data_IF_231488738988
#
_entry.id   IF_231488738988
#
_cell.length_a   1.000
_cell.length_b   1.000
_cell.length_c   1.000
_cell.angle_alpha   90.00
_cell.angle_beta   90.00
_cell.angle_gamma   90.00
#
_symmetry.space_group_name_H-M   'P 1'
#
loop_
_entity.id
_entity.type
_entity.pdbx_description
1 polymer ?
#
# COMPACT_ATOMS: atom_id res chain seq x y z
N UNK A 1 -1.07 -32.07 -14.67
CA UNK A 1 0.91 -32.02 -14.86
C UNK A 1 1.30 -31.46 -16.29
N UNK A 2 0.53 -32.28 -17.48
CA UNK A 2 1.41 -31.95 -18.13
C UNK A 2 1.58 -30.37 -19.01
N UNK A 3 -0.05 -30.18 -18.56
CA UNK A 3 -0.18 -28.32 -18.84
C UNK A 3 1.13 -27.07 -18.62
N UNK A 4 1.39 -27.64 -17.38
CA UNK A 4 1.89 -26.23 -16.95
C UNK A 4 3.35 -26.12 -17.13
N UNK A 5 3.93 -27.12 -18.10
CA UNK A 5 4.91 -26.85 -18.64
C UNK A 5 5.35 -26.44 -19.91
N UNK A 6 4.47 -26.59 -20.74
CA UNK A 6 4.19 -26.07 -22.16
C UNK A 6 3.79 -24.45 -21.47
N UNK A 7 3.29 -24.25 -20.83
CA UNK A 7 3.12 -22.53 -20.59
C UNK A 7 4.78 -21.91 -20.74
N UNK A 8 5.16 -22.47 -19.28
CA UNK A 8 6.30 -21.58 -19.11
C UNK A 8 7.49 -21.58 -20.19
N UNK A 9 7.41 -22.65 -21.14
CA UNK A 9 8.29 -23.25 -21.89
C UNK A 9 7.67 -24.30 -22.87
N UNK A 10 7.22 -23.04 -24.02
CA UNK A 10 6.04 -23.42 -25.16
C UNK A 10 7.16 -24.24 -26.44
N UNK A 11 6.61 -25.24 -26.74
CA UNK A 11 7.55 -25.53 -28.27
C UNK A 11 6.91 -25.02 -29.39
N UNK A 12 8.00 -24.34 -29.84
CA UNK A 12 7.75 -23.25 -31.01
C UNK A 12 8.04 -24.19 -32.15
N UNK A 13 9.15 -25.17 -32.25
CA UNK A 13 9.39 -26.07 -33.37
C UNK A 13 8.33 -27.30 -33.25
N UNK A 14 7.73 -27.26 -34.65
CA UNK A 14 7.30 -28.59 -35.09
C UNK A 14 8.03 -30.00 -34.45
N UNK A 15 7.79 -30.86 -34.19
CA UNK A 15 8.86 -32.30 -34.39
C UNK A 15 8.00 -33.43 -33.98
N UNK A 16 7.36 -33.84 -35.51
CA UNK A 16 6.20 -34.92 -35.17
C UNK A 16 6.75 -36.52 -34.84
N UNK A 17 5.92 -36.74 -33.86
CA UNK A 17 5.83 -37.91 -33.42
C UNK A 17 5.19 -39.31 -34.01
N UNK A 18 5.94 -39.44 -35.01
CA UNK A 18 5.36 -40.64 -36.09
C UNK A 18 6.15 -41.36 -35.75
N UNK A 19 5.27 -42.64 -35.60
CA UNK A 19 5.42 -44.27 -35.52
C UNK A 19 6.95 -44.97 -35.04
N UNK A 20 8.08 -44.37 -35.62
CA UNK A 20 9.62 -45.05 -35.66
C UNK A 20 10.04 -44.65 -34.61
N UNK A 21 9.88 -44.71 -33.30
CA UNK A 21 11.25 -44.63 -32.16
C UNK A 21 12.40 -45.12 -32.12
N UNK A 22 12.58 -45.91 -32.80
CA UNK A 22 13.30 -47.09 -32.40
C UNK A 22 15.04 -47.08 -33.25
N UNK A 23 15.35 -46.16 -33.99
CA UNK A 23 16.27 -46.54 -33.94
C UNK A 23 16.64 -44.66 -34.81
N UNK A 24 16.97 -43.90 -33.96
CA UNK A 24 17.52 -42.52 -34.18
C UNK A 24 19.18 -42.71 -33.33
N UNK A 25 19.76 -42.78 -34.39
CA UNK A 25 21.61 -43.12 -34.47
C UNK A 25 22.07 -41.54 -33.75
N UNK A 26 22.15 -41.85 -32.78
CA UNK A 26 23.20 -40.63 -31.65
C UNK A 26 24.73 -40.58 -32.20
N UNK A 27 24.94 -41.39 -33.07
CA UNK A 27 26.53 -41.46 -33.18
C UNK A 27 26.85 -40.35 -34.45
N UNK A 28 25.69 -40.45 -35.28
CA UNK A 28 25.94 -39.74 -36.47
C UNK A 28 25.70 -38.00 -36.43
N UNK A 29 26.31 -37.09 -37.55
CA UNK A 29 25.51 -36.09 -38.07
C UNK A 29 24.05 -36.18 -37.93
N UNK A 30 23.22 -35.05 -37.56
CA UNK A 30 21.89 -35.25 -38.23
C UNK A 30 21.57 -34.54 -39.47
N UNK A 31 20.61 -35.43 -40.40
CA UNK A 31 21.04 -35.01 -42.34
C UNK A 31 20.16 -34.12 -42.59
N UNK A 32 18.49 -33.59 -41.39
CA UNK A 32 18.35 -32.43 -41.80
C UNK A 32 17.50 -32.51 -40.25
N UNK A 33 16.76 -30.99 -39.84
CA UNK A 33 16.67 -30.56 -38.94
C UNK A 33 15.69 -31.34 -38.17
N UNK A 34 14.48 -32.18 -38.46
CA UNK A 34 13.75 -32.74 -37.67
C UNK A 34 14.48 -34.14 -37.03
N UNK A 35 15.29 -34.52 -37.79
CA UNK A 35 16.12 -35.15 -36.65
C UNK A 35 17.13 -35.23 -35.93
N UNK A 36 17.68 -33.45 -36.09
CA UNK A 36 18.37 -32.98 -35.05
C UNK A 36 17.50 -32.64 -33.96
N UNK A 37 16.44 -32.41 -34.18
CA UNK A 37 15.32 -32.09 -32.96
C UNK A 37 15.03 -33.17 -32.15
N UNK A 38 14.98 -34.30 -32.96
CA UNK A 38 14.82 -35.37 -32.20
C UNK A 38 16.14 -36.25 -30.98
N UNK A 39 17.17 -35.95 -31.66
CA UNK A 39 18.42 -36.25 -31.37
C UNK A 39 18.58 -35.66 -30.15
N UNK A 40 18.19 -34.15 -30.06
CA UNK A 40 18.89 -33.54 -28.79
C UNK A 40 17.17 -33.00 -27.90
N UNK A 41 16.31 -34.08 -28.01
CA UNK A 41 15.04 -34.32 -27.28
C UNK A 41 15.01 -35.51 -26.66
N UNK A 42 15.96 -36.82 -27.44
CA UNK A 42 16.54 -38.12 -26.57
C UNK A 42 18.04 -37.68 -25.39
N UNK A 43 19.05 -36.83 -26.04
CA UNK A 43 19.89 -35.98 -25.50
C UNK A 43 19.45 -35.69 -24.14
N UNK A 44 18.71 -34.59 -24.39
CA UNK A 44 18.08 -33.65 -22.95
C UNK A 44 17.24 -34.67 -21.77
N UNK A 45 16.62 -36.27 -22.91
CA UNK A 45 15.60 -36.97 -21.75
C UNK A 45 16.74 -37.85 -21.26
N UNK A 46 18.48 -37.77 -21.20
CA UNK A 46 19.11 -38.72 -20.46
C UNK A 46 20.02 -37.79 -19.75
N UNK A 47 19.99 -36.18 -19.62
CA UNK A 47 20.54 -34.81 -18.73
C UNK A 47 19.42 -35.83 -17.45
N UNK A 48 19.94 -35.51 -16.43
CA UNK A 48 19.28 -34.93 -15.38
C UNK A 48 18.64 -33.53 -15.00
N UNK A 49 17.05 -33.52 -14.98
CA UNK A 49 16.51 -32.14 -15.22
C UNK A 49 16.57 -31.24 -13.92
N UNK A 50 17.31 -31.64 -13.03
CA UNK A 50 17.70 -30.56 -12.34
C UNK A 50 19.36 -31.27 -11.58
N UNK A 51 20.21 -30.21 -12.01
CA UNK A 51 21.63 -30.22 -11.39
C UNK A 51 21.94 -29.08 -10.14
N UNK A 52 22.67 -29.36 -9.06
CA UNK A 52 23.30 -28.83 -7.88
C UNK A 52 24.38 -28.43 -8.53
N UNK A 53 25.32 -27.42 -8.64
CA UNK A 53 26.47 -27.16 -8.27
C UNK A 53 27.19 -26.67 -6.77
N UNK A 54 27.50 -27.74 -5.63
CA UNK A 54 27.72 -26.93 -4.65
C UNK A 54 29.42 -25.66 -4.67
N UNK A 55 28.68 -24.66 -3.99
CA UNK A 55 29.48 -23.73 -3.94
C UNK A 55 29.71 -23.30 -2.62
N UNK A 56 31.37 -22.99 -2.15
CA UNK A 56 31.32 -22.46 -1.25
C UNK A 56 30.79 -20.95 -0.55
N UNK A 57 30.28 -21.14 0.61
CA UNK A 57 29.13 -20.14 0.64
C UNK A 57 29.75 -18.55 1.52
N UNK A 58 31.25 -19.33 1.90
CA UNK A 58 32.00 -17.75 2.66
C UNK A 58 32.40 -17.01 2.02
N UNK A 59 31.87 -17.41 0.67
CA UNK A 59 32.56 -16.41 -0.71
C UNK A 59 32.03 -15.32 -0.62
N UNK A 60 30.98 -15.43 -0.53
CA UNK A 60 29.54 -14.79 -1.08
C UNK A 60 28.78 -13.74 0.42
N UNK A 61 28.89 -14.51 1.49
CA UNK A 61 28.24 -14.03 2.56
C UNK A 61 29.28 -12.40 3.00
N UNK A 62 30.00 -12.31 2.26
CA UNK A 62 30.77 -11.09 2.68
C UNK A 62 30.50 -9.61 1.94
N UNK A 63 29.43 -10.12 0.82
CA UNK A 63 29.43 -8.78 -0.04
C UNK A 63 27.69 -9.14 -0.61
N UNK A 64 27.20 -9.27 1.00
CA UNK A 64 25.72 -8.83 0.84
C UNK A 64 25.10 -7.25 0.65
N UNK A 65 24.60 -6.78 0.30
CA UNK A 65 23.69 -5.44 0.26
C UNK A 65 22.61 -5.49 1.48
N UNK A 66 22.79 -4.61 2.35
CA UNK A 66 20.93 -4.91 3.31
C UNK A 66 20.23 -4.20 2.28
N UNK A 67 18.97 -4.84 2.54
CA UNK A 67 17.93 -4.54 2.25
C UNK A 67 17.40 -2.97 3.64
N UNK A 68 17.20 -2.09 3.06
CA UNK A 68 16.78 -1.18 3.99
C UNK A 68 15.09 -1.47 4.23
N UNK A 69 14.94 -1.80 5.10
CA UNK A 69 13.08 -1.99 5.64
C UNK A 69 12.80 -0.89 6.73
N UNK A 70 11.78 0.14 5.79
CA UNK A 70 11.23 0.71 6.65
C UNK A 70 10.72 0.43 8.33
N UNK A 71 10.32 0.79 9.04
CA UNK A 71 10.37 0.48 10.31
C UNK A 71 8.85 0.43 10.84
N UNK A 72 8.27 -0.25 12.08
CA UNK A 72 6.93 0.39 12.06
C UNK A 72 6.06 0.81 13.45
N UNK A 73 5.14 0.84 14.06
CA UNK A 73 4.81 1.99 14.74
C UNK A 73 5.87 1.92 16.24
N UNK A 74 6.00 2.89 16.85
CA UNK A 74 6.80 2.76 18.34
C UNK A 74 5.78 2.39 18.87
N UNK A 75 5.69 1.24 19.98
CA UNK A 75 5.21 1.22 20.78
C UNK A 75 4.21 2.32 21.75
N UNK A 76 2.35 2.25 22.12
CA UNK A 76 2.29 3.10 22.98
C UNK A 76 3.21 3.49 24.32
N UNK A 77 3.40 4.22 25.02
CA UNK A 77 3.82 4.11 26.79
C UNK A 77 2.92 3.80 27.23
N UNK A 78 3.10 3.03 28.49
CA UNK A 78 2.32 2.12 29.19
C UNK A 78 0.96 2.48 29.70
N UNK A 79 -0.05 2.87 29.64
CA UNK A 79 -1.46 3.13 29.82
C UNK A 79 -1.74 3.90 28.66
N UNK A 80 -1.03 4.25 27.54
CA UNK A 80 -1.51 5.50 26.09
C UNK A 80 -1.77 4.36 25.23
N UNK A 81 -1.91 2.97 25.23
CA UNK A 81 -3.00 2.30 23.95
C UNK A 81 -3.87 2.13 24.65
N UNK A 82 -5.24 2.56 23.52
CA UNK A 82 -6.67 2.36 23.23
C UNK A 82 -6.76 0.76 23.58
N UNK A 83 -7.99 0.33 24.79
CA UNK A 83 -8.46 -0.97 24.30
C UNK A 83 -9.12 -1.55 23.16
N UNK A 84 -8.81 -2.85 22.57
CA UNK A 84 -9.25 -3.09 21.70
C UNK A 84 -10.77 -3.15 21.47
N UNK A 85 -12.01 -2.92 22.16
CA UNK A 85 -13.07 -2.29 22.71
C UNK A 85 -13.90 -1.45 22.03
N UNK A 86 -12.65 -0.32 22.29
CA UNK A 86 -12.86 0.86 21.73
C UNK A 86 -12.19 1.32 20.26
N UNK A 87 -10.77 0.62 20.05
CA UNK A 87 -10.60 0.35 18.45
C UNK A 87 -12.02 -0.16 17.57
N UNK A 88 -12.58 -1.42 18.29
CA UNK A 88 -13.74 -2.22 17.25
C UNK A 88 -14.54 -1.33 17.16
N UNK A 89 -14.80 0.10 18.20
CA UNK A 89 -15.87 0.69 18.21
C UNK A 89 -15.53 1.95 17.55
N UNK A 90 -14.20 2.57 17.17
CA UNK A 90 -13.90 3.16 16.46
C UNK A 90 -14.57 2.92 15.01
N UNK A 91 -13.44 2.05 14.51
CA UNK A 91 -14.10 1.27 13.01
C UNK A 91 -14.84 0.79 12.57
N UNK A 92 -15.91 0.92 13.30
CA UNK A 92 -17.33 0.98 13.07
C UNK A 92 -18.06 1.81 12.77
N UNK A 93 -17.72 2.94 13.84
CA UNK A 93 -18.13 4.12 13.33
C UNK A 93 -17.89 4.31 12.04
N UNK A 94 -16.27 4.69 11.81
CA UNK A 94 -15.78 5.59 11.09
C UNK A 94 -16.47 4.70 9.20
N UNK A 95 -16.56 3.04 9.49
CA UNK A 95 -17.29 2.47 8.61
C UNK A 95 -18.81 3.68 8.11
N UNK A 96 -19.70 3.69 9.14
CA UNK A 96 -20.84 3.97 8.79
C UNK A 96 -20.80 5.96 8.23
N UNK A 97 -20.13 6.13 9.13
CA UNK A 97 -19.58 7.59 8.10
C UNK A 97 -18.80 7.47 6.66
N UNK A 98 -18.39 6.76 6.48
CA UNK A 98 -17.88 6.23 4.59
C UNK A 98 -19.07 6.11 3.94
N UNK A 99 -19.97 5.36 4.65
CA UNK A 99 -21.11 4.62 3.91
C UNK A 99 -21.93 5.54 3.82
N UNK A 100 -22.03 6.53 4.39
CA UNK A 100 -23.27 8.17 5.02
C UNK A 100 -22.32 9.02 3.54
N UNK A 101 -20.99 9.19 3.91
CA UNK A 101 -20.31 9.90 2.68
C UNK A 101 -20.50 9.35 1.39
N UNK A 102 -20.45 8.47 0.92
CA UNK A 102 -20.40 7.50 -0.20
C UNK A 102 -21.90 7.51 -1.17
N UNK A 103 -23.42 7.56 0.03
CA UNK A 103 -24.29 7.15 0.02
C UNK A 103 -24.85 8.88 -0.40
N UNK A 104 -24.26 10.02 0.37
CA UNK A 104 -24.65 11.20 -0.52
C UNK A 104 -23.67 12.05 -1.16
N UNK A 105 -22.52 11.65 -1.81
CA UNK A 105 -21.75 12.53 -2.45
C UNK A 105 -22.14 13.11 -3.61
N UNK A 106 -23.17 12.50 -4.16
CA UNK A 106 -24.00 13.34 -5.25
C UNK A 106 -24.76 15.01 -5.07
N UNK A 107 -25.36 14.37 -3.72
CA UNK A 107 -25.75 15.21 -2.89
C UNK A 107 -24.96 16.85 -2.61
N UNK A 108 -24.12 16.18 -1.93
CA UNK A 108 -23.00 17.16 -1.08
C UNK A 108 -21.91 18.10 -2.39
N UNK A 109 -21.51 17.41 -3.66
CA UNK A 109 -20.95 17.50 -4.46
C UNK A 109 -21.78 18.65 -5.34
N UNK A 110 -23.01 18.71 -5.32
CA UNK A 110 -24.38 19.55 -6.24
C UNK A 110 -24.40 20.90 -5.17
N UNK A 111 -24.35 20.60 -4.05
CA UNK A 111 -24.91 22.23 -3.13
C UNK A 111 -24.24 23.46 -3.43
N UNK A 112 -24.24 24.71 -3.55
CA UNK A 112 -23.63 25.91 -3.77
C UNK A 112 -22.67 25.84 -2.30
N UNK A 113 -21.01 26.34 -2.89
CA UNK A 113 -20.04 26.79 -1.93
C UNK A 113 -20.41 27.88 -1.75
N UNK A 114 -19.67 28.79 -0.56
CA UNK A 114 -20.10 30.06 0.07
C UNK A 114 -18.94 30.66 -0.88
N UNK A 115 -19.36 32.35 -1.58
CA UNK A 115 -18.70 33.04 -1.69
C UNK A 115 -16.88 33.10 -1.87
N UNK A 116 -16.87 32.91 -0.25
CA UNK A 116 -15.40 33.01 0.02
C UNK A 116 -14.77 31.89 0.31
N UNK A 117 -15.32 30.45 -0.25
CA UNK A 117 -14.30 29.02 -0.34
C UNK A 117 -13.88 29.15 -1.90
N UNK A 118 -13.20 29.54 -2.16
CA UNK A 118 -12.14 29.08 -3.03
C UNK A 118 -10.96 27.99 -3.10
N UNK A 119 -11.33 26.53 -3.88
CA UNK A 119 -10.50 25.60 -3.71
C UNK A 119 -9.10 26.19 -4.74
N UNK A 120 -8.16 25.34 -3.91
CA UNK A 120 -6.94 25.51 -4.62
C UNK A 120 -6.63 24.63 -5.82
N UNK A 121 -5.97 25.22 -6.90
CA UNK A 121 -4.63 23.86 -7.49
C UNK A 121 -4.59 23.29 -7.46
N UNK A 122 -4.78 22.04 -8.08
CA UNK A 122 -4.15 20.48 -7.60
C UNK A 122 -2.50 20.26 -7.63
N UNK A 123 -1.74 21.50 -7.87
CA UNK A 123 -0.26 21.85 -8.09
C UNK A 123 -0.09 22.31 -7.45
N UNK A 124 -0.87 23.22 -6.13
CA UNK A 124 -0.64 24.31 -5.20
C UNK A 124 -0.99 23.88 -4.17
N UNK A 125 0.32 22.68 -3.70
CA UNK A 125 0.43 22.51 -1.93
C UNK A 125 0.92 23.70 -1.12
N UNK A 126 0.97 24.82 -1.02
CA UNK A 126 0.86 25.71 -0.21
C UNK A 126 -0.28 26.24 -0.03
N UNK A 127 -1.42 26.77 -1.44
CA UNK A 127 -2.31 26.54 -1.20
C UNK A 127 -3.37 26.10 -0.67
N UNK A 128 -2.95 24.66 -1.14
CA UNK A 128 -3.74 23.63 0.19
C UNK A 128 -3.62 23.69 1.32
N UNK A 129 -2.38 23.78 2.02
CA UNK A 129 -1.68 23.78 3.19
C UNK A 129 -2.58 25.39 3.98
N UNK A 130 -2.60 26.34 3.28
CA UNK A 130 -3.57 27.60 3.43
C UNK A 130 -4.90 27.53 3.82
N UNK A 131 -5.63 26.60 2.92
CA UNK A 131 -6.80 26.78 2.57
C UNK A 131 -7.53 25.28 4.08
N UNK A 132 -6.57 24.88 4.34
CA UNK A 132 -6.93 23.72 6.10
C UNK A 132 -6.53 23.82 6.82
N UNK A 133 -5.34 24.60 6.62
CA UNK A 133 -4.77 25.17 8.50
C UNK A 133 -4.60 26.17 8.18
N UNK A 134 -4.85 27.27 7.64
CA UNK A 134 -4.76 28.92 7.88
C UNK A 134 -5.28 29.70 8.56
N UNK A 135 -5.06 30.92 9.05
CA UNK A 135 -5.18 31.69 9.98
C UNK A 135 -7.28 31.46 10.06
N UNK A 136 -7.18 31.80 8.71
CA UNK A 136 -9.12 31.90 7.89
C UNK A 136 -9.31 30.31 7.33
N UNK A 137 -8.86 28.88 7.49
CA UNK A 137 -8.85 27.96 7.32
C UNK A 137 -10.10 27.33 7.34
N UNK A 138 -10.42 26.67 6.45
CA UNK A 138 -11.61 26.24 6.34
C UNK A 138 -11.87 24.66 6.85
N UNK A 139 -12.91 24.36 7.50
CA UNK A 139 -13.24 23.14 7.96
C UNK A 139 -13.53 22.02 6.76
N UNK A 140 -13.24 20.14 6.96
CA UNK A 140 -13.65 19.66 5.59
C UNK A 140 -15.03 19.36 6.15
N UNK A 141 -16.02 20.02 5.63
CA UNK A 141 -17.43 20.19 5.43
C UNK A 141 -17.48 19.35 4.18
N UNK A 142 -18.52 18.83 4.02
CA UNK A 142 -19.07 17.58 3.12
C UNK A 142 -19.14 18.15 1.63
N UNK A 143 -19.74 19.37 1.85
CA UNK A 143 -19.75 20.12 0.51
C UNK A 143 -18.20 20.34 -0.22
N UNK A 144 -17.41 20.58 1.16
CA UNK A 144 -15.97 20.71 0.31
C UNK A 144 -15.67 19.13 0.00
N UNK A 145 -15.18 18.09 0.74
CA UNK A 145 -14.28 17.06 0.53
C UNK A 145 -15.33 16.12 -0.45
N UNK A 146 -16.61 15.79 -0.56
CA UNK A 146 -17.09 15.56 -1.69
C UNK A 146 -16.57 15.97 -2.79
N UNK A 147 -16.49 17.31 -3.41
CA UNK A 147 -15.96 17.62 -4.34
C UNK A 147 -14.58 17.20 -4.98
N UNK A 148 -13.64 16.91 -4.10
CA UNK A 148 -12.69 16.31 -3.90
C UNK A 148 -12.45 14.61 -5.13
N UNK A 149 -11.73 14.82 -6.08
CA UNK A 149 -11.83 13.21 -7.07
C UNK A 149 -10.67 12.61 -6.04
N UNK A 150 -10.13 11.46 -6.59
CA UNK A 150 -9.60 10.34 -5.30
C UNK A 150 -8.16 10.50 -5.43
N UNK A 151 -7.93 11.09 -6.62
CA UNK A 151 -6.41 12.09 -6.84
C UNK A 151 -6.12 13.17 -6.02
N UNK A 152 -7.25 14.10 -6.20
CA UNK A 152 -7.17 15.32 -5.74
C UNK A 152 -6.98 15.00 -3.79
N UNK A 153 -7.38 14.23 -3.44
CA UNK A 153 -7.88 13.80 -1.93
C UNK A 153 -6.59 13.30 -1.49
N UNK A 154 -6.17 12.11 -2.52
CA UNK A 154 -4.48 11.90 -1.61
C UNK A 154 -3.88 12.56 -2.14
N UNK A 155 -3.45 13.62 -2.83
CA UNK A 155 -2.32 14.87 -3.28
C UNK A 155 -2.74 15.59 -1.34
N UNK A 156 -3.98 16.12 -1.22
CA UNK A 156 -4.14 16.83 -0.06
C UNK A 156 -3.93 15.92 1.12
N UNK A 157 -4.26 14.39 0.97
CA UNK A 157 -3.38 13.67 2.52
C UNK A 157 -2.20 13.78 2.85
N UNK A 158 -1.43 13.91 1.34
CA UNK A 158 -0.01 14.33 1.41
C UNK A 158 0.49 14.98 1.77
N UNK A 159 0.15 16.51 1.40
CA UNK A 159 0.64 17.77 1.88
C UNK A 159 0.18 17.84 3.02
N UNK A 160 -0.98 17.01 3.48
CA UNK A 160 -1.03 17.50 4.95
C UNK A 160 -0.15 16.82 6.18
N UNK A 161 0.19 15.40 5.52
CA UNK A 161 0.83 14.57 6.33
C UNK A 161 2.08 15.19 6.23
N UNK A 162 2.77 16.05 5.34
CA UNK A 162 4.35 16.22 4.59
C UNK A 162 4.31 17.68 6.02
N UNK A 163 3.21 18.29 5.71
CA UNK A 163 3.17 19.59 6.79
C UNK A 163 3.31 18.66 8.53
N UNK A 164 2.78 17.70 8.60
CA UNK A 164 2.78 17.31 10.13
C UNK A 164 3.88 16.63 10.65
N UNK A 165 5.03 16.35 9.64
CA UNK A 165 6.20 15.73 10.00
C UNK A 165 6.92 16.71 11.01
N UNK A 166 6.69 17.83 10.28
CA UNK A 166 7.50 19.11 10.75
C UNK A 166 6.50 19.92 11.88
N UNK A 167 5.31 19.60 12.17
CA UNK A 167 4.57 20.13 13.27
C UNK A 167 4.04 19.31 14.29
N UNK A 168 3.23 19.99 15.39
CA UNK A 168 2.61 19.07 15.98
C UNK A 168 1.02 18.94 15.66
N UNK A 169 0.00 17.90 16.36
CA UNK A 169 -1.21 17.71 15.98
C UNK A 169 -2.14 18.73 16.59
N UNK A 170 -2.37 19.73 15.53
CA UNK A 170 -3.70 20.62 15.95
C UNK A 170 -5.15 20.26 15.53
N UNK A 171 -5.92 20.05 16.27
CA UNK A 171 -7.81 19.65 16.13
C UNK A 171 -8.22 19.99 14.77
N UNK A 172 -7.84 20.64 13.98
CA UNK A 172 -7.85 21.12 12.56
C UNK A 172 -7.46 20.35 11.64
N UNK A 173 -6.09 19.97 11.80
CA UNK A 173 -5.32 18.31 11.04
C UNK A 173 -6.38 17.99 11.13
N UNK A 174 -6.47 17.24 12.33
CA UNK A 174 -6.30 16.20 12.62
C UNK A 174 -8.83 15.63 12.22
N UNK A 175 -8.81 16.99 12.08
CA UNK A 175 -10.37 16.85 11.50
C UNK A 175 -10.25 16.73 9.81
N UNK A 176 -9.19 16.81 9.04
CA UNK A 176 -8.68 17.30 7.71
C UNK A 176 -8.14 15.93 7.25
N UNK A 177 -7.38 15.25 8.14
CA UNK A 177 -6.88 13.87 7.90
C UNK A 177 -7.83 12.72 8.03
N UNK A 178 -8.91 13.10 9.12
CA UNK A 178 -10.14 12.15 9.48
C UNK A 178 -10.98 11.85 8.32
N UNK A 179 -11.47 13.37 7.69
CA UNK A 179 -12.12 13.58 6.35
C UNK A 179 -11.88 12.90 5.36
N UNK A 180 -10.66 13.03 5.22
CA UNK A 180 -9.63 12.45 3.81
C UNK A 180 -9.55 10.99 3.94
N UNK A 181 -9.20 10.38 4.84
CA UNK A 181 -9.29 9.46 5.22
C UNK A 181 -10.81 9.20 4.77
N UNK A 182 -11.75 9.18 5.26
CA UNK A 182 -12.86 9.03 5.18
C UNK A 182 -13.46 9.16 3.30
N UNK A 183 -12.77 9.78 2.94
CA UNK A 183 -13.28 10.30 1.25
C UNK A 183 -12.15 8.93 0.78
N UNK A 184 -11.58 8.65 0.69
CA UNK A 184 -10.92 7.88 0.44
C UNK A 184 -11.34 6.28 0.13
N UNK A 185 -11.47 6.00 -1.43
CA UNK A 185 -12.52 4.89 -1.98
C UNK A 185 -11.71 3.61 -1.94
N UNK A 186 -11.78 2.60 -1.42
CA UNK A 186 -10.91 1.30 -1.74
C UNK A 186 -11.59 0.35 -3.18
N UNK A 187 -10.75 -0.12 -3.41
CA UNK A 187 -9.13 -0.86 -3.20
C UNK A 187 -8.25 1.09 -3.56
N UNK A 188 -7.51 0.81 -2.50
CA UNK A 188 -6.47 1.55 -2.38
C UNK A 188 -5.41 0.96 -2.89
N UNK A 189 -5.06 2.42 -3.74
CA UNK A 189 -3.48 2.36 -4.55
C UNK A 189 -2.47 1.81 -3.58
N UNK A 190 -1.42 1.35 -3.71
CA UNK A 190 0.08 1.01 -3.30
C UNK A 190 1.03 2.36 -2.45
N UNK A 191 0.35 3.16 -2.77
CA UNK A 191 0.92 4.77 -2.92
C UNK A 191 0.39 5.49 -1.52
N UNK A 192 -1.43 5.22 -1.51
CA UNK A 192 -2.60 5.44 -0.68
C UNK A 192 -1.80 5.00 0.91
N UNK A 193 -1.57 3.22 0.74
CA UNK A 193 -1.30 2.32 1.85
C UNK A 193 -0.05 3.24 2.25
N UNK A 194 1.26 3.74 1.29
CA UNK A 194 2.46 3.95 1.92
C UNK A 194 2.15 5.48 2.74
N UNK A 195 1.10 6.22 2.27
CA UNK A 195 0.82 7.63 3.11
C UNK A 195 0.59 7.25 4.49
N UNK A 196 -0.63 6.34 4.65
CA UNK A 196 -1.28 6.08 5.68
C UNK A 196 -0.69 5.29 6.51
N UNK A 197 0.04 4.44 6.65
CA UNK A 197 1.17 4.03 6.94
C UNK A 197 2.43 4.97 7.65
N UNK A 198 3.10 6.29 6.40
CA UNK A 198 3.39 7.12 7.31
C UNK A 198 2.78 8.09 8.17
N UNK A 199 1.85 8.32 7.56
CA UNK A 199 0.60 9.16 8.91
C UNK A 199 0.76 8.54 10.37
N UNK A 200 0.52 7.52 10.64
CA UNK A 200 0.60 6.09 12.11
C UNK A 200 1.83 6.18 12.42
N UNK A 201 2.72 6.14 11.62
CA UNK A 201 4.00 6.18 12.40
C UNK A 201 4.32 7.56 13.05
N UNK A 202 4.19 8.40 12.16
CA UNK A 202 4.53 10.21 13.00
C UNK A 202 3.31 9.85 14.31
N UNK A 203 2.48 10.05 13.88
CA UNK A 203 1.12 9.87 14.84
C UNK A 203 1.76 9.08 16.46
N UNK A 204 2.30 7.74 16.02
CA UNK A 204 2.94 7.01 17.43
C UNK A 204 4.14 7.82 17.60
N UNK A 205 5.24 8.24 16.80
CA UNK A 205 6.36 8.84 17.68
C UNK A 205 5.91 10.31 18.30
N UNK A 206 4.59 10.80 18.09
CA UNK A 206 4.15 12.12 18.89
C UNK A 206 3.54 11.39 19.83
N UNK A 207 2.82 10.42 20.12
CA UNK A 207 2.17 9.73 21.22
C UNK A 207 3.54 9.41 21.91
N UNK A 208 4.66 9.13 21.19
CA UNK A 208 5.63 8.38 22.21
C UNK A 208 6.03 9.78 22.69
N UNK A 209 6.25 11.11 23.15
CA UNK A 209 6.64 12.04 23.69
C UNK A 209 5.52 12.44 24.59
N UNK A 210 3.93 12.30 24.77
CA UNK A 210 3.48 12.77 25.32
C UNK A 210 3.49 12.59 26.79
N UNK A 211 3.63 13.39 28.06
CA UNK A 211 3.81 12.86 29.08
C UNK A 211 2.55 12.74 30.35
N UNK A 212 1.43 12.68 29.63
CA UNK A 212 0.09 12.75 30.62
C UNK A 212 -0.89 12.22 29.85
N UNK A 213 -2.13 11.26 30.13
CA UNK A 213 -2.79 10.89 29.75
C UNK A 213 -4.03 11.61 29.19
N UNK A 214 -4.37 12.61 30.01
CA UNK A 214 -5.26 13.48 30.10
C UNK A 214 -4.85 14.58 28.46
N UNK A 215 -3.98 14.38 27.77
CA UNK A 215 -3.40 15.01 27.00
C UNK A 215 -4.73 14.75 25.73
N UNK A 216 -5.19 15.85 25.11
CA UNK A 216 -6.12 15.76 24.50
C UNK A 216 -5.70 15.18 22.96
N UNK A 217 -4.33 15.56 22.86
CA UNK A 217 -4.05 14.89 21.19
C UNK A 217 -3.78 13.38 21.06
N UNK A 218 -3.75 12.36 22.78
CA UNK A 218 -3.80 11.33 22.63
C UNK A 218 -4.85 10.44 22.03
N UNK A 219 -6.40 10.66 22.31
CA UNK A 219 -7.30 10.05 21.37
C UNK A 219 -7.78 10.83 20.10
N UNK A 220 -6.83 11.95 19.25
CA UNK A 220 -6.38 11.75 18.24
C UNK A 220 -5.45 11.08 17.39
N UNK A 221 -4.80 10.75 18.29
CA UNK A 221 -3.85 9.80 17.82
C UNK A 221 -3.51 8.79 17.25
N UNK A 222 -4.25 8.10 18.89
CA UNK A 222 -5.38 6.97 18.84
C UNK A 222 -5.91 6.43 17.79
N UNK A 223 -7.19 7.82 17.66
CA UNK A 223 -7.85 7.20 16.34
C UNK A 223 -7.29 7.38 14.87
N UNK A 224 -6.35 8.38 14.59
CA UNK A 224 -6.02 8.35 13.38
C UNK A 224 -4.80 6.91 12.95
N UNK A 225 -3.91 5.70 14.36
CA UNK A 225 -3.55 5.11 14.97
C UNK A 225 -4.62 3.58 14.13
N UNK A 226 -5.38 3.90 14.59
CA UNK A 226 -6.50 2.49 14.80
C UNK A 226 -7.01 2.89 13.43
N UNK A 227 -7.41 3.82 12.47
CA UNK A 227 -7.73 3.89 11.00
C UNK A 227 -6.91 3.20 10.15
N UNK A 228 -5.42 3.04 10.85
CA UNK A 228 -4.48 2.34 9.48
C UNK A 228 -4.78 1.12 9.61
N UNK A 229 -5.18 0.42 10.72
CA UNK A 229 -5.57 -1.17 10.91
C UNK A 229 -7.01 -1.41 10.00
N UNK A 230 -8.33 -0.38 10.14
CA UNK A 230 -9.12 -0.08 9.28
C UNK A 230 -8.92 -0.24 7.49
N UNK A 231 -8.11 0.01 7.11
CA UNK A 231 -6.82 0.19 5.82
C UNK A 231 -6.01 -1.38 5.88
N UNK A 232 -6.56 -2.43 6.42
CA UNK A 232 -5.77 -3.26 6.61
C UNK A 232 -4.52 -3.45 7.00
N UNK A 233 -3.43 -2.39 7.39
CA UNK A 233 -2.54 -2.07 8.20
C UNK A 233 -2.16 -2.66 9.74
N UNK A 234 -2.41 -3.94 10.01
CA UNK A 234 -2.62 -4.84 10.84
C UNK A 234 -1.25 -4.79 12.03
N UNK A 235 -0.28 -4.29 10.95
CA UNK A 235 1.07 -4.67 11.63
C UNK A 235 1.56 -3.29 12.43
N UNK A 236 0.93 -2.52 12.11
CA UNK A 236 0.34 -0.96 12.68
C UNK A 236 0.11 -0.95 14.04
N UNK A 237 -1.07 -1.59 14.25
CA UNK A 237 -2.25 -1.94 15.57
C UNK A 237 -1.52 -1.83 16.77
N UNK A 238 -2.17 -1.27 17.47
CA UNK A 238 -1.48 -1.05 19.05
C UNK A 238 -2.30 -2.58 19.26
N UNK A 239 -1.44 -3.36 19.51
CA UNK A 239 -1.57 -4.68 20.62
C UNK A 239 -1.70 -4.49 21.74
N UNK A 240 -3.39 -5.35 22.53
CA UNK A 240 -3.34 -5.33 23.86
C UNK A 240 -2.83 -6.49 24.65
#
# INVERSE_FOLDING_TARGET
MKSDVEELMPRLLPVELGQDTEHVDLSGPPRNPQEYLRQVRLEASMCPEVVVAQIDPKKLKKKQTVHVSVAGCHAPPVGFSPSLHWQQQQVSNFSDVRRSITKNRKHWSSQTLDNNVRMPNLTDEEGWKKFCLGEVGFPPFLTIVCRLNQSTALMVLDVLISWFEEHELVPQLGCWLYALLACLEKPLLPEAHSSIRQLARRCAQLRSTLESQDDDRLAHLNLLICLAAYFEQNDLADQE
#
